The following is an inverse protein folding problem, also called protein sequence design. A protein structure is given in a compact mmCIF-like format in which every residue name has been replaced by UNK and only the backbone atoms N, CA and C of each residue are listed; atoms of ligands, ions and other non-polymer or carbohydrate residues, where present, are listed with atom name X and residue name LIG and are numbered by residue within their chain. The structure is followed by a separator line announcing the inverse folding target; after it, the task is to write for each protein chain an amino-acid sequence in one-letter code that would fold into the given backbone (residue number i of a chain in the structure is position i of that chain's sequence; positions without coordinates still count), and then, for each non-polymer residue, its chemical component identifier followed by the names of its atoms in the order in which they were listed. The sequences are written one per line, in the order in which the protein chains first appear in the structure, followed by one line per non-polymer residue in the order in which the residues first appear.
data_IF_299527045994
#
_entry.id   IF_299527045994
#
_cell.length_a   1.000
_cell.length_b   1.000
_cell.length_c   1.000
_cell.angle_alpha   90.00
_cell.angle_beta   90.00
_cell.angle_gamma   90.00
#
_symmetry.space_group_name_H-M   'P 1'
#
loop_
_entity.id
_entity.type
_entity.pdbx_description
1 polymer ?
#
# COMPACT_ATOMS: atom_id res chain seq x y z
N UNK A 1 -6.15 14.79 11.98
CA UNK A 1 -5.21 13.68 11.10
C UNK A 1 -3.60 13.38 11.57
N UNK A 2 -2.93 14.70 11.98
CA UNK A 2 -1.44 14.48 12.29
C UNK A 2 -1.45 13.19 13.36
N UNK A 3 -2.02 13.66 14.36
CA UNK A 3 -2.19 12.63 15.64
C UNK A 3 -2.47 10.89 14.85
N UNK A 4 -2.86 10.96 14.21
CA UNK A 4 -3.09 9.34 13.60
C UNK A 4 -1.90 8.78 12.56
N UNK A 5 -1.33 9.63 12.02
CA UNK A 5 -0.12 9.51 11.52
C UNK A 5 1.09 9.42 12.22
N UNK A 6 0.68 10.20 13.41
CA UNK A 6 2.07 9.87 14.40
C UNK A 6 2.03 8.56 15.33
N UNK A 7 0.64 8.13 15.82
CA UNK A 7 0.32 6.58 16.31
C UNK A 7 0.78 5.45 15.00
N UNK A 8 0.33 6.02 13.51
CA UNK A 8 1.10 4.76 12.62
C UNK A 8 2.37 4.81 12.32
N UNK A 9 3.47 6.32 12.31
CA UNK A 9 3.97 5.47 12.50
C UNK A 9 5.55 4.95 13.46
N UNK A 10 5.44 5.53 14.45
CA UNK A 10 5.59 5.45 15.74
C UNK A 10 5.00 4.16 16.68
N UNK A 11 3.87 3.75 16.57
CA UNK A 11 3.26 1.90 17.10
C UNK A 11 3.29 1.28 16.28
N UNK A 12 3.03 1.42 14.89
CA UNK A 12 2.35 0.52 14.02
C UNK A 12 3.69 -0.18 12.99
N UNK A 13 3.86 1.04 12.58
CA UNK A 13 4.94 0.37 11.58
C UNK A 13 6.05 -0.15 12.06
N UNK A 14 6.75 0.16 12.79
CA UNK A 14 7.63 -0.31 13.74
C UNK A 14 7.48 -1.48 14.19
N UNK A 15 6.25 -2.20 14.70
CA UNK A 15 6.12 -3.13 14.75
C UNK A 15 5.86 -4.87 13.67
N UNK A 16 4.97 -4.12 12.58
CA UNK A 16 4.65 -4.83 11.39
C UNK A 16 6.03 -4.89 10.90
N UNK A 17 6.95 -4.36 10.65
CA UNK A 17 8.90 -4.18 10.12
C UNK A 17 9.23 -5.07 10.68
N UNK A 18 9.44 -5.56 12.08
CA UNK A 18 9.79 -6.35 13.07
C UNK A 18 9.19 -8.16 12.81
N UNK A 19 7.45 -7.91 12.15
CA UNK A 19 6.93 -9.10 11.87
C UNK A 19 7.22 -9.77 10.65
N UNK A 20 7.90 -8.42 9.58
CA UNK A 20 8.63 -9.13 8.54
C UNK A 20 9.45 -9.22 8.65
N UNK A 21 10.68 -9.10 9.39
CA UNK A 21 11.35 -9.28 9.10
C UNK A 21 11.91 -10.64 9.77
N UNK A 22 11.13 -10.81 10.78
CA UNK A 22 11.17 -12.30 11.74
C UNK A 22 10.58 -13.77 10.29
N UNK A 23 9.23 -13.04 9.51
CA UNK A 23 8.38 -13.86 8.54
C UNK A 23 9.64 -14.16 7.50
N UNK A 24 10.49 -13.30 7.68
CA UNK A 24 11.61 -13.72 6.23
C UNK A 24 12.54 -14.20 7.14
N UNK A 25 12.78 -14.91 8.38
CA UNK A 25 14.22 -15.92 9.19
C UNK A 25 14.87 -14.76 9.32
N UNK A 26 14.88 -13.26 9.32
CA UNK A 26 15.77 -12.34 9.29
C UNK A 26 15.96 -12.02 10.86
N UNK A 27 17.04 -11.31 11.76
CA UNK A 27 16.78 -10.57 12.47
C UNK A 27 15.74 -9.15 12.92
N UNK A 28 15.15 -9.26 13.78
CA UNK A 28 14.06 -8.33 14.27
C UNK A 28 14.02 -7.36 13.76
N UNK A 29 15.41 -6.61 13.95
CA UNK A 29 15.46 -5.28 13.54
C UNK A 29 16.40 -5.18 12.10
N UNK A 30 16.38 -5.79 11.62
CA UNK A 30 16.59 -5.69 9.99
C UNK A 30 16.32 -4.86 9.25
N UNK A 31 15.17 -3.99 9.29
CA UNK A 31 14.56 -3.15 8.41
C UNK A 31 15.27 -1.75 9.60
N UNK A 32 15.50 -1.31 10.61
CA UNK A 32 15.17 -0.31 11.41
C UNK A 32 16.47 0.48 10.65
N UNK A 33 17.62 0.17 9.98
CA UNK A 33 18.20 0.95 9.64
C UNK A 33 17.71 2.23 8.54
N UNK A 34 17.02 1.37 7.81
CA UNK A 34 16.14 2.07 6.83
C UNK A 34 15.22 2.68 7.18
N UNK A 35 14.50 2.71 8.27
CA UNK A 35 13.21 3.64 8.47
C UNK A 35 13.67 4.73 9.80
N UNK A 36 14.44 5.18 9.66
CA UNK A 36 15.43 6.15 10.39
C UNK A 36 14.81 7.45 10.18
N UNK A 37 14.17 7.76 8.86
CA UNK A 37 13.24 8.62 8.63
C UNK A 37 12.74 8.49 7.21
N UNK A 38 11.89 7.79 7.80
CA UNK A 38 10.88 6.77 6.64
C UNK A 38 9.89 8.25 5.89
N UNK A 39 9.32 7.53 4.01
CA UNK A 39 8.20 8.24 3.94
C UNK A 39 6.92 7.73 4.26
N UNK A 40 5.75 8.43 4.51
CA UNK A 40 4.64 8.00 4.51
C UNK A 40 4.08 9.13 4.20
N UNK A 41 3.10 8.37 2.50
CA UNK A 41 2.01 8.92 2.22
C UNK A 41 0.84 8.82 2.72
N UNK A 42 -0.19 10.03 3.04
CA UNK A 42 -0.85 9.86 3.38
C UNK A 42 -2.33 10.26 2.57
N UNK A 43 -3.43 9.23 1.88
CA UNK A 43 -4.15 10.17 0.96
C UNK A 43 -5.60 9.86 1.61
N UNK A 44 -6.59 10.73 1.38
CA UNK A 44 -7.80 10.95 2.00
C UNK A 44 -8.52 10.91 0.50
N UNK A 45 -9.36 9.58 -0.23
CA UNK A 45 -9.93 9.04 -0.72
C UNK A 45 -11.52 9.12 -0.28
N UNK A 46 -11.92 10.00 -1.40
CA UNK A 46 -13.96 9.74 -1.70
C UNK A 46 -14.15 9.07 -2.76
N UNK A 47 -15.04 8.63 -2.96
CA UNK A 47 -15.70 7.50 -3.60
C UNK A 47 -17.52 8.36 -3.79
N UNK A 48 -17.58 9.08 -4.64
CA UNK A 48 -18.85 9.13 -4.54
C UNK A 48 -20.11 8.32 -4.55
N UNK A 49 -21.59 8.32 -4.05
CA UNK A 49 -22.14 7.27 -4.94
C UNK A 49 -22.54 6.84 -6.32
N UNK A 50 -22.76 5.45 -6.47
CA UNK A 50 -22.97 5.02 -7.84
C UNK A 50 -21.77 5.35 -8.74
N UNK A 51 -21.03 4.30 -9.05
CA UNK A 51 -20.00 4.02 -10.75
C UNK A 51 -18.80 4.87 -10.30
N UNK A 52 -18.39 4.67 -9.08
CA UNK A 52 -16.66 4.86 -8.61
C UNK A 52 -15.98 4.03 -8.07
N UNK A 53 -14.53 4.14 -8.53
CA UNK A 53 -13.74 3.25 -7.61
C UNK A 53 -11.76 3.61 -7.81
N UNK A 54 -11.18 2.28 -8.22
CA UNK A 54 -9.94 2.36 -8.53
C UNK A 54 -10.13 1.25 -9.44
N UNK A 55 -8.82 1.30 -10.62
CA UNK A 55 -9.04 -0.25 -11.49
C UNK A 55 -7.97 -0.96 -10.59
N UNK A 56 -7.54 -2.20 -11.01
CA UNK A 56 -6.65 -2.84 -10.62
C UNK A 56 -5.35 -2.06 -10.58
N UNK A 57 -4.73 -2.65 -9.23
CA UNK A 57 -2.84 -2.11 -9.57
C UNK A 57 -2.47 -3.04 -8.49
N UNK A 58 -1.16 -2.76 -7.95
CA UNK A 58 -0.34 -2.94 -6.74
C UNK A 58 0.15 -1.73 -6.42
N UNK A 59 0.49 -1.51 -4.56
CA UNK A 59 0.72 -0.76 -4.30
C UNK A 59 2.57 -0.50 -4.34
N UNK A 60 2.86 0.51 -4.50
CA UNK A 60 4.76 0.88 -4.58
C UNK A 60 5.60 0.99 -3.56
N UNK A 61 4.81 0.62 -2.34
CA UNK A 61 5.92 1.10 -1.21
C UNK A 61 6.14 -0.34 -0.57
N UNK A 62 6.52 -0.74 0.88
CA UNK A 62 6.77 -1.38 1.18
C UNK A 62 5.33 -2.35 2.05
N UNK A 63 4.36 -1.23 2.60
CA UNK A 63 2.93 -2.23 2.68
C UNK A 63 1.92 -0.53 2.57
N UNK A 64 0.76 -0.94 2.28
CA UNK A 64 -0.06 0.27 3.33
C UNK A 64 -1.18 -0.49 4.08
N UNK A 65 -1.26 0.50 5.04
CA UNK A 65 -2.20 0.68 6.04
C UNK A 65 -3.23 1.19 5.47
N UNK A 66 -4.37 0.62 5.12
CA UNK A 66 -6.14 1.13 4.61
C UNK A 66 -7.01 1.28 5.90
N UNK A 67 -7.67 2.31 6.17
CA UNK A 67 -8.21 2.44 6.71
C UNK A 67 -9.62 2.87 6.12
N UNK A 68 -10.70 1.86 6.24
CA UNK A 68 -11.90 1.99 5.46
C UNK A 68 -13.07 2.49 6.64
N UNK A 69 -13.99 2.81 6.08
CA UNK A 69 -15.35 3.61 6.54
C UNK A 69 -16.01 2.65 6.65
N UNK A 70 -16.70 1.81 7.60
CA UNK A 70 -17.78 1.03 8.04
C UNK A 70 -18.63 1.16 7.31
N UNK A 71 -18.80 0.65 6.22
CA UNK A 71 -20.06 0.26 5.22
C UNK A 71 -20.45 -0.93 4.84
N UNK A 72 -21.98 -0.89 4.74
CA UNK A 72 -22.14 -2.19 4.77
C UNK A 72 -22.15 -3.48 3.01
N UNK A 73 -22.07 -2.30 2.28
CA UNK A 73 -21.54 -2.67 0.77
C UNK A 73 -20.08 -2.92 0.57
N UNK A 74 -19.47 -3.93 0.70
CA UNK A 74 -17.87 -4.47 0.22
C UNK A 74 -17.74 -3.49 -1.39
N UNK A 75 -16.86 -2.43 -1.30
CA UNK A 75 -16.11 -2.33 -2.45
C UNK A 75 -14.59 -2.44 -2.96
N UNK A 76 -13.74 -3.20 -1.85
CA UNK A 76 -12.23 -2.89 -2.26
C UNK A 76 -12.20 -4.32 -2.07
N UNK A 77 -11.75 -5.21 -3.44
CA UNK A 77 -11.21 -6.04 -3.69
C UNK A 77 -10.10 -6.96 -3.79
N UNK A 78 -9.40 -7.96 -3.31
CA UNK A 78 -8.08 -8.03 -3.66
C UNK A 78 -8.22 -9.70 -4.30
N UNK A 79 -6.70 -9.66 -5.68
CA UNK A 79 -6.77 -10.66 -6.23
C UNK A 79 -6.14 -11.87 -5.46
N UNK A 80 -6.44 -12.91 -5.67
CA UNK A 80 -5.51 -13.87 -4.56
C UNK A 80 -5.71 -15.45 -4.88
N UNK A 81 -5.41 -16.36 -5.43
CA UNK A 81 -5.53 -17.84 -5.91
C UNK A 81 -5.61 -17.64 -7.25
N UNK A 82 -6.07 -16.78 -8.26
CA UNK A 82 -6.33 -17.01 -9.39
C UNK A 82 -8.21 -16.63 -9.43
N UNK A 83 -8.76 -15.83 -8.38
CA UNK A 83 -9.98 -14.89 -7.81
C UNK A 83 -9.98 -13.97 -6.92
N UNK A 84 -10.57 -12.85 -7.31
CA UNK A 84 -11.18 -12.12 -6.35
C UNK A 84 -11.95 -12.42 -5.49
N UNK A 85 -11.24 -11.65 -4.56
CA UNK A 85 -11.87 -11.81 -3.26
C UNK A 85 -12.07 -10.46 -2.32
N UNK A 86 -13.50 -10.49 -1.72
CA UNK A 86 -14.28 -9.31 -1.33
C UNK A 86 -13.81 -8.82 0.15
N UNK A 87 -13.12 -7.67 0.31
CA UNK A 87 -12.90 -7.14 1.68
C UNK A 87 -13.23 -6.41 2.04
N UNK A 88 -14.51 -7.05 2.95
CA UNK A 88 -15.41 -6.08 3.55
C UNK A 88 -14.38 -5.54 4.80
N UNK A 89 -14.91 -4.12 5.15
CA UNK A 89 -14.84 -3.22 5.81
C UNK A 89 -15.79 -3.83 7.07
N UNK A 90 -14.27 -3.74 8.43
CA UNK A 90 -15.12 -4.21 9.46
C UNK A 90 -14.91 -3.31 10.55
N UNK A 91 -15.69 -2.66 11.15
CA UNK A 91 -15.93 -2.00 12.41
C UNK A 91 -14.21 -1.25 12.67
N UNK A 92 -13.51 -1.55 13.52
CA UNK A 92 -12.08 -1.56 13.71
C UNK A 92 -10.93 -2.06 13.10
N UNK A 93 -11.29 -3.12 12.24
CA UNK A 93 -9.90 -3.39 11.66
C UNK A 93 -9.09 -2.57 10.48
N UNK A 94 -7.99 -2.41 10.53
CA UNK A 94 -7.36 -1.80 9.14
C UNK A 94 -6.43 -3.04 8.24
N UNK A 95 -7.16 -2.66 7.05
CA UNK A 95 -6.84 -3.84 6.21
C UNK A 95 -5.24 -3.61 5.54
N UNK A 96 -4.47 -4.41 6.27
CA UNK A 96 -2.59 -4.45 5.36
C UNK A 96 -2.63 -5.04 4.65
N UNK A 97 -1.98 -4.32 3.14
CA UNK A 97 -1.59 -5.02 1.80
C UNK A 97 -0.16 -5.11 1.87
N UNK A 98 0.99 -6.06 1.29
CA UNK A 98 1.83 -5.38 1.02
C UNK A 98 2.13 -5.04 -0.17
N UNK A 99 3.23 -4.35 -0.61
CA UNK A 99 3.60 -3.09 -1.91
C UNK A 99 4.90 -4.04 -2.86
N UNK A 100 4.95 -3.60 -3.86
CA UNK A 100 5.91 -3.92 -4.72
C UNK A 100 7.27 -3.90 -4.20
N UNK A 101 7.93 -3.11 -3.46
CA UNK A 101 9.18 -2.62 -3.05
C UNK A 101 9.56 -3.57 -2.27
N UNK A 102 8.65 -4.26 -1.01
CA UNK A 102 8.99 -5.59 -0.33
C UNK A 102 8.76 -6.78 -1.03
N UNK A 103 7.79 -6.96 -2.07
CA UNK A 103 8.01 -7.92 -3.08
C UNK A 103 9.51 -8.10 -3.60
N UNK A 104 9.99 -6.84 -3.91
CA UNK A 104 11.48 -6.85 -4.71
C UNK A 104 12.15 -6.87 -3.76
N UNK A 105 12.23 -6.09 -2.26
CA UNK A 105 13.21 -6.84 -1.52
C UNK A 105 13.93 -8.17 -0.82
N UNK A 106 12.38 -8.57 -1.04
CA UNK A 106 12.10 -9.97 -0.30
C UNK A 106 12.44 -11.14 -0.72
N UNK A 107 12.92 -10.45 -2.81
CA UNK A 107 12.80 -11.41 -3.67
C UNK A 107 12.32 -12.20 -4.35
N UNK A 108 10.90 -12.10 -4.13
CA UNK A 108 9.20 -12.76 -4.32
C UNK A 108 8.69 -13.51 -3.32
N UNK A 109 9.51 -13.56 -1.99
CA UNK A 109 9.38 -14.33 -0.98
C UNK A 109 7.92 -13.53 -0.70
N UNK A 110 7.42 -12.56 -0.23
CA UNK A 110 6.47 -11.84 -0.28
C UNK A 110 5.16 -11.32 -1.81
N UNK A 111 4.37 -11.47 -2.19
CA UNK A 111 3.90 -10.99 -3.24
C UNK A 111 3.29 -9.82 -2.66
N UNK A 112 3.24 -8.98 -3.59
CA UNK A 112 2.31 -7.63 -3.86
C UNK A 112 1.21 -8.03 -4.44
N UNK A 113 -0.28 -7.68 -3.56
CA UNK A 113 -1.53 -8.07 -4.44
C UNK A 113 -1.93 -7.64 -4.79
N UNK A 114 -2.84 -7.68 -6.27
CA UNK A 114 -3.10 -7.08 -7.28
C UNK A 114 -4.46 -6.55 -6.37
N UNK A 115 -5.26 -5.49 -6.58
CA UNK A 115 -6.22 -5.16 -5.46
C UNK A 115 -6.97 -3.56 -6.51
N UNK A 116 -8.39 -3.48 -6.31
CA UNK A 116 -9.00 -2.73 -7.23
C UNK A 116 -10.38 -2.25 -6.21
N UNK A 117 -10.99 -1.07 -6.26
CA UNK A 117 -11.93 -0.49 -5.62
C UNK A 117 -13.12 -0.60 -6.79
N UNK A 118 -14.07 -1.45 -6.66
CA UNK A 118 -15.82 -0.87 -7.32
C UNK A 118 -16.77 -0.60 -6.21
N UNK A 119 -17.05 0.41 -6.22
CA UNK A 119 -17.70 1.20 -5.27
C UNK A 119 -19.49 1.93 -6.60
N UNK A 120 -20.36 0.90 -5.91
CA UNK A 120 -21.71 0.71 -6.42
C UNK A 120 -22.76 1.08 -5.68
N UNK A 121 -22.87 1.51 -4.65
CA UNK A 121 -23.89 1.55 -3.23
C UNK A 121 -24.49 3.06 -3.24
N UNK A 122 -25.32 3.10 -3.52
CA UNK A 122 -26.16 4.38 -2.82
C UNK A 122 -25.90 5.83 -2.16
N UNK A 123 -24.89 5.47 -1.30
CA UNK A 123 -23.78 6.22 -0.50
C UNK A 123 -22.56 6.72 -0.73
N UNK A 124 -22.05 7.57 -0.38
CA UNK A 124 -20.47 7.95 -0.50
C UNK A 124 -19.71 6.71 0.46
N UNK A 125 -18.47 6.55 -0.13
CA UNK A 125 -17.36 5.67 0.82
C UNK A 125 -16.06 6.97 1.23
N UNK A 126 -15.60 7.23 1.94
CA UNK A 126 -14.37 7.05 2.21
C UNK A 126 -13.12 6.66 2.87
N UNK A 127 -12.14 6.50 2.62
CA UNK A 127 -11.12 5.97 3.32
C UNK A 127 -9.76 6.79 2.41
N UNK A 128 -9.29 6.25 3.88
CA UNK A 128 -7.32 6.79 4.23
C UNK A 128 -6.32 5.60 3.89
N UNK A 129 -5.94 5.68 3.15
CA UNK A 129 -4.69 4.70 2.65
C UNK A 129 -3.21 5.23 3.33
N UNK A 130 -2.69 4.94 3.91
CA UNK A 130 -1.25 5.15 4.41
C UNK A 130 0.07 4.19 3.84
N UNK A 131 0.43 5.07 2.32
CA UNK A 131 1.67 4.19 1.92
C UNK A 131 2.88 4.31 2.71
N UNK A 132 3.77 3.21 2.94
CA UNK A 132 4.95 3.02 3.72
C UNK A 132 6.22 2.77 2.89
N UNK A 133 6.66 3.72 2.99
CA UNK A 133 8.02 3.61 2.29
C UNK A 133 9.63 4.07 2.94
N UNK A 134 10.83 3.22 2.76
CA UNK A 134 11.75 3.36 3.29
C UNK A 134 12.23 4.98 3.38
N UNK A 135 13.37 5.00 4.02
CA UNK A 135 14.16 6.46 4.03
C UNK A 135 14.09 6.58 2.27
N UNK A 136 14.30 7.69 2.21
CA UNK A 136 14.04 8.08 0.43
C UNK A 136 15.65 8.05 -0.21
N UNK A 137 16.87 8.17 0.62
CA UNK A 137 18.00 7.58 0.23
C UNK A 137 18.34 6.32 0.43
N UNK A 138 17.77 5.38 1.37
CA UNK A 138 17.58 3.92 1.50
C UNK A 138 18.29 3.66 0.12
N UNK A 139 19.02 2.18 0.39
CA UNK A 139 19.63 1.26 -0.76
C UNK A 139 19.72 0.26 -0.40
N UNK A 140 18.75 -0.80 -0.96
CA UNK A 140 18.78 -2.28 -0.16
C UNK A 140 19.30 -3.57 -1.33
N UNK A 141 19.74 -4.58 -0.76
CA UNK A 141 19.94 -5.56 -1.94
C UNK A 141 18.74 -6.63 -1.55
N UNK A 142 17.60 -6.75 -2.67
CA UNK A 142 17.05 -7.91 -2.58
C UNK A 142 17.71 -9.28 -2.00
N UNK A 143 17.00 -10.01 -1.01
CA UNK A 143 17.54 -11.59 -0.93
C UNK A 143 18.29 -12.06 -1.69
N UNK A 144 18.99 -12.55 -1.16
CA UNK A 144 20.16 -13.31 -2.11
C UNK A 144 20.38 -13.24 -3.24
N UNK A 145 20.53 -11.52 -3.15
CA UNK A 145 21.12 -10.94 -5.25
C UNK A 145 22.27 -10.06 -4.17
N UNK A 146 23.34 -9.32 -5.48
CA UNK A 146 24.22 -8.74 -5.44
C UNK A 146 23.52 -7.32 -5.57
N UNK A 147 22.14 -7.25 -6.82
CA UNK A 147 22.29 -6.00 -7.30
C UNK A 147 21.40 -5.00 -6.15
N UNK A 148 21.91 -4.10 -6.24
CA UNK A 148 21.38 -2.76 -5.44
C UNK A 148 20.47 -1.94 -5.83
N UNK A 149 19.41 -2.20 -4.92
CA UNK A 149 18.03 -1.17 -5.35
C UNK A 149 17.97 0.68 -4.54
N UNK A 150 18.01 1.54 -5.24
CA UNK A 150 17.70 2.67 -4.77
C UNK A 150 16.39 3.23 -4.39
N UNK A 151 15.64 3.32 -3.37
CA UNK A 151 14.29 3.61 -2.98
C UNK A 151 13.65 4.63 -3.54
N UNK A 152 15.03 6.02 -3.67
CA UNK A 152 14.51 7.18 -4.64
C UNK A 152 13.89 6.68 -5.97
N UNK A 153 14.76 6.04 -6.67
CA UNK A 153 14.79 5.44 -8.12
C UNK A 153 13.71 4.93 -8.47
N UNK A 154 13.26 3.65 -7.36
CA UNK A 154 11.94 3.14 -7.94
C UNK A 154 10.65 4.17 -7.32
N UNK A 155 10.57 5.31 -6.83
CA UNK A 155 9.29 5.86 -6.23
C UNK A 155 9.76 7.29 -7.21
N UNK A 156 10.48 7.75 -7.85
CA UNK A 156 10.47 8.55 -8.92
C UNK A 156 10.06 7.99 -10.33
N UNK A 157 10.52 6.40 -10.42
CA UNK A 157 9.89 5.88 -11.44
C UNK A 157 8.31 5.58 -11.49
N UNK A 158 7.88 5.44 -9.85
CA UNK A 158 6.46 5.43 -9.88
C UNK A 158 5.57 6.76 -10.15
N UNK A 159 6.42 8.10 -9.73
CA UNK A 159 5.64 8.92 -9.81
C UNK A 159 5.43 9.24 -11.24
N UNK A 160 6.65 8.87 -11.99
CA UNK A 160 6.72 9.58 -13.46
C UNK A 160 5.42 8.83 -14.19
N UNK A 161 5.38 7.21 -13.47
CA UNK A 161 4.25 6.52 -14.40
C UNK A 161 2.84 7.07 -14.49
N UNK A 162 2.46 7.45 -13.15
CA UNK A 162 1.29 8.18 -12.65
C UNK A 162 1.17 9.21 -12.99
N UNK A 163 1.97 10.39 -13.02
CA UNK A 163 1.57 11.81 -13.40
C UNK A 163 2.19 11.91 -14.57
N UNK A 164 3.28 11.39 -15.05
CA UNK A 164 3.80 11.73 -16.73
C UNK A 164 2.96 11.08 -17.91
N UNK A 165 2.59 10.16 -17.53
CA UNK A 165 1.77 9.07 -18.36
C UNK A 165 0.43 9.43 -18.35
N UNK A 166 -0.34 10.27 -17.78
CA UNK A 166 -1.59 10.25 -17.39
C UNK A 166 -2.49 9.21 -16.94
N UNK A 167 -1.90 8.16 -16.56
CA UNK A 167 -2.93 7.11 -16.06
C UNK A 167 -2.99 7.09 -14.94
N UNK A 168 -2.85 8.17 -13.84
CA UNK A 168 -3.21 8.11 -12.56
C UNK A 168 -4.58 9.24 -12.72
N UNK A 169 -4.67 10.03 -13.79
CA UNK A 169 -5.54 11.17 -14.13
C UNK A 169 -7.56 10.89 -14.73
N UNK A 170 -6.69 9.47 -15.71
CA UNK A 170 -7.34 9.18 -16.58
C UNK A 170 -8.87 7.95 -15.74
N UNK A 171 -8.50 7.50 -15.00
CA UNK A 171 -9.19 6.08 -14.99
C UNK A 171 -10.61 6.06 -14.21
N UNK A 172 -10.87 7.40 -13.40
CA UNK A 172 -11.63 7.93 -12.66
C UNK A 172 -12.99 8.34 -13.59
N UNK A 173 -12.71 9.01 -14.56
CA UNK A 173 -13.35 9.06 -15.96
C UNK A 173 -14.21 7.72 -17.06
N UNK A 174 -13.21 6.47 -17.47
CA UNK A 174 -13.73 5.80 -17.79
C UNK A 174 -14.84 4.58 -17.14
N UNK A 175 -14.95 4.85 -16.43
CA UNK A 175 -16.60 4.20 -15.71
C UNK A 175 -17.92 5.25 -16.24
N UNK A 176 -17.65 5.91 -16.87
CA UNK A 176 -19.21 6.42 -17.55
C UNK A 176 -19.63 5.54 -18.39
#
# INVERSE_FOLDING_TARGET
MLALQDQVMHLVVPRLLQGLALALGLDKRFFEPFFSDPVLIQRALYYPPLRSGAGKHTDNGIFTLLFQEAAEACALRAFSQGRWIDVAPRGHEVVINLGDMLMKWSNGLFTSTPHQVIHRANSARVSLPFFVYPNVDARFNPLGSDQVVSCQQVMLENFNSIWVTGQGAGRARELA
#
